data_IF_436818502604
#
_entry.id   IF_436818502604
#
_cell.length_a   1.000
_cell.length_b   1.000
_cell.length_c   1.000
_cell.angle_alpha   90.00
_cell.angle_beta   90.00
_cell.angle_gamma   90.00
#
_symmetry.space_group_name_H-M   'P 1'
#
loop_
_entity.id
_entity.type
_entity.pdbx_description
1 polymer ?
#
# COMPACT_ATOMS: atom_id res chain seq x y z
N UNK A 1 57.69 5.76 -1.91
CA UNK A 1 57.61 7.49 -2.36
C UNK A 1 57.36 6.56 -3.98
N UNK A 2 56.13 6.76 -4.17
CA UNK A 2 55.73 6.93 -6.13
C UNK A 2 54.47 8.00 -6.30
N UNK A 3 54.88 8.90 -6.53
CA UNK A 3 54.00 10.15 -7.15
C UNK A 3 53.52 9.95 -8.58
N UNK A 4 52.18 9.81 -8.38
CA UNK A 4 51.37 10.19 -9.52
C UNK A 4 50.89 11.11 -10.15
N UNK A 5 51.32 12.00 -11.37
CA UNK A 5 50.89 13.08 -11.85
C UNK A 5 49.26 13.20 -12.25
N UNK A 6 48.50 14.30 -11.67
CA UNK A 6 47.24 14.81 -12.62
C UNK A 6 48.31 15.25 -13.90
N UNK A 7 47.01 14.65 -14.64
CA UNK A 7 46.65 15.58 -15.82
C UNK A 7 45.05 15.79 -16.21
N UNK A 8 45.87 17.39 -16.16
CA UNK A 8 44.52 18.18 -16.97
C UNK A 8 44.20 18.35 -18.02
N UNK A 9 43.26 17.92 -18.56
CA UNK A 9 42.68 18.29 -20.12
C UNK A 9 41.68 18.92 -19.98
N UNK A 10 41.63 19.78 -20.26
CA UNK A 10 40.08 20.69 -20.70
C UNK A 10 39.78 20.99 -22.15
N UNK A 11 38.54 20.76 -22.18
CA UNK A 11 38.00 21.35 -23.60
C UNK A 11 36.59 21.57 -23.41
N UNK A 12 36.10 23.10 -23.74
CA UNK A 12 35.45 23.97 -23.64
C UNK A 12 35.02 23.39 -25.18
N UNK A 13 33.69 23.53 -25.05
CA UNK A 13 32.98 23.17 -26.77
C UNK A 13 31.72 23.83 -26.11
N UNK A 14 31.83 25.15 -26.67
CA UNK A 14 30.37 26.01 -26.83
C UNK A 14 29.56 25.83 -27.53
N UNK A 15 28.37 24.92 -27.72
CA UNK A 15 27.62 25.16 -29.05
C UNK A 15 26.07 26.18 -28.63
N UNK A 16 26.09 27.12 -29.05
CA UNK A 16 24.69 27.79 -28.84
C UNK A 16 23.87 27.52 -30.52
N UNK A 17 22.91 26.92 -29.97
CA UNK A 17 21.88 26.78 -31.43
C UNK A 17 20.67 27.32 -30.35
N UNK A 18 20.53 28.24 -31.27
CA UNK A 18 18.96 29.23 -31.33
C UNK A 18 18.20 28.95 -32.14
N UNK A 19 17.18 28.27 -31.67
CA UNK A 19 15.73 28.04 -32.87
C UNK A 19 14.84 28.88 -32.18
N UNK A 20 14.37 29.74 -32.68
CA UNK A 20 13.40 30.85 -32.76
C UNK A 20 11.86 30.27 -33.72
N UNK A 21 11.32 29.37 -32.86
CA UNK A 21 9.90 28.64 -33.87
C UNK A 21 9.12 29.71 -33.44
N UNK A 22 8.52 30.40 -34.16
CA UNK A 22 7.06 31.28 -34.33
C UNK A 22 6.14 29.77 -34.80
N UNK A 23 5.14 29.70 -33.70
CA UNK A 23 4.27 28.82 -34.01
C UNK A 23 2.70 28.98 -33.51
N UNK A 24 2.06 29.40 -34.79
CA UNK A 24 0.46 30.17 -34.52
C UNK A 24 0.01 29.68 -34.21
N UNK A 25 -1.05 30.59 -33.14
CA UNK A 25 -2.07 30.16 -32.66
C UNK A 25 -3.44 29.57 -32.96
N UNK A 26 -3.72 28.92 -32.78
CA UNK A 26 -5.45 28.46 -33.95
C UNK A 26 -6.78 29.14 -32.87
N UNK A 27 -7.20 29.84 -34.36
CA UNK A 27 -8.52 30.95 -33.82
C UNK A 27 -9.78 29.91 -33.56
N UNK A 28 -10.57 30.56 -32.11
CA UNK A 28 -11.76 30.05 -31.97
C UNK A 28 -12.34 30.19 -33.72
N UNK A 29 -13.44 29.43 -33.30
CA UNK A 29 -13.91 29.25 -34.66
C UNK A 29 -16.02 29.75 -33.49
N UNK A 30 -16.87 30.25 -34.16
CA UNK A 30 -17.81 30.71 -33.54
C UNK A 30 -19.20 29.74 -33.33
N UNK A 31 -19.77 29.47 -31.80
CA UNK A 31 -21.08 29.05 -31.43
C UNK A 31 -21.86 29.47 -32.49
N UNK A 32 -22.53 28.12 -32.76
CA UNK A 32 -24.31 28.87 -33.17
C UNK A 32 -24.90 27.99 -32.35
N UNK A 33 -25.97 28.09 -31.77
CA UNK A 33 -26.80 27.69 -30.97
C UNK A 33 -27.67 26.97 -31.41
N UNK A 34 -28.22 25.87 -30.85
CA UNK A 34 -30.05 25.79 -31.28
C UNK A 34 -30.13 25.44 -29.74
N UNK A 35 -31.39 26.15 -28.93
CA UNK A 35 -32.06 25.42 -28.04
C UNK A 35 -33.34 24.51 -28.18
N UNK A 36 -33.20 23.72 -27.74
CA UNK A 36 -34.90 22.99 -26.97
C UNK A 36 -34.64 22.25 -26.05
N UNK A 37 -35.23 22.98 -25.25
CA UNK A 37 -36.13 22.18 -23.73
C UNK A 37 -37.44 22.10 -24.41
N UNK A 38 -38.39 21.74 -23.35
CA UNK A 38 -38.32 20.92 -22.44
C UNK A 38 -39.71 20.23 -22.84
N UNK A 39 -39.69 18.80 -21.96
CA UNK A 39 -41.64 18.01 -21.55
C UNK A 39 -40.88 16.90 -20.68
N UNK A 40 -41.31 17.17 -19.81
CA UNK A 40 -42.72 17.64 -18.83
C UNK A 40 -43.57 15.99 -18.73
N UNK A 41 -43.15 15.86 -17.17
CA UNK A 41 -44.08 15.46 -15.96
C UNK A 41 -44.74 14.02 -16.41
N UNK A 42 -44.79 12.62 -15.17
CA UNK A 42 -45.94 12.33 -14.84
C UNK A 42 -45.06 10.85 -13.52
N UNK A 43 -45.50 11.83 -11.96
CA UNK A 43 -45.79 11.33 -10.92
C UNK A 43 -46.32 9.71 -11.09
N UNK A 44 -45.80 8.89 -10.07
CA UNK A 44 -47.09 7.69 -9.42
C UNK A 44 -46.57 7.85 -8.04
N UNK A 45 -46.95 8.12 -7.26
CA UNK A 45 -46.99 7.58 -5.70
C UNK A 45 -47.74 5.84 -5.84
N UNK A 46 -46.94 5.10 -4.85
CA UNK A 46 -47.36 3.97 -4.44
C UNK A 46 -46.99 3.95 -3.09
N UNK A 47 -47.59 4.53 -2.09
CA UNK A 47 -47.69 4.46 -0.57
C UNK A 47 -48.21 2.91 -0.32
N UNK A 48 -47.61 1.73 0.53
CA UNK A 48 -48.24 0.98 1.45
C UNK A 48 -47.11 0.23 2.44
N UNK A 49 -47.39 0.87 3.45
CA UNK A 49 -47.02 0.45 4.77
C UNK A 49 -48.15 -0.61 5.08
N UNK A 50 -48.27 -1.78 6.07
CA UNK A 50 -48.40 -1.73 6.97
C UNK A 50 -47.56 -2.93 8.09
N UNK A 51 -47.23 -2.99 9.28
CA UNK A 51 -46.39 -3.53 10.24
C UNK A 51 -48.58 -3.73 10.85
N UNK A 52 -48.31 -4.86 12.04
CA UNK A 52 -47.59 -5.55 12.68
C UNK A 52 -48.24 -6.44 13.32
N UNK A 53 -48.01 -7.12 14.23
CA UNK A 53 -48.37 -8.00 15.64
C UNK A 53 -47.64 -9.58 15.65
N UNK A 54 -47.30 -9.15 17.02
CA UNK A 54 -47.31 -9.61 18.61
C UNK A 54 -47.20 -10.82 18.34
N UNK A 55 -46.44 -10.92 20.08
CA UNK A 55 -46.20 -11.77 20.87
C UNK A 55 -47.38 -12.76 21.27
N UNK A 56 -46.95 -13.61 22.51
CA UNK A 56 -46.08 -14.44 23.19
C UNK A 56 -46.11 -15.53 23.83
N UNK A 57 -44.79 -16.22 24.29
CA UNK A 57 -45.16 -16.85 25.44
C UNK A 57 -44.61 -17.65 25.67
N UNK A 58 -43.60 -17.69 26.40
CA UNK A 58 -43.44 -18.74 27.69
C UNK A 58 -42.73 -19.32 28.20
N UNK A 59 -41.51 -19.36 29.42
CA UNK A 59 -41.65 -19.63 30.51
C UNK A 59 -41.47 -21.46 30.36
N UNK A 60 -40.58 -21.28 31.30
CA UNK A 60 -40.29 -22.43 32.54
C UNK A 60 -38.25 -22.81 32.88
N UNK A 61 -38.40 -22.23 33.91
CA UNK A 61 -37.28 -22.56 34.95
C UNK A 61 -37.04 -23.87 35.37
N UNK A 62 -35.76 -24.16 35.35
CA UNK A 62 -35.22 -24.99 36.44
C UNK A 62 -33.53 -25.39 36.71
N UNK A 63 -33.10 -24.90 37.62
CA UNK A 63 -32.36 -25.05 38.35
C UNK A 63 -32.63 -26.04 39.40
N UNK A 64 -31.88 -27.25 39.69
CA UNK A 64 -30.94 -26.75 41.12
C UNK A 64 -29.55 -27.38 41.32
N UNK A 65 -28.60 -26.25 42.37
CA UNK A 65 -27.55 -26.98 42.54
C UNK A 65 -27.80 -27.74 43.89
N UNK A 66 -26.78 -28.01 44.30
CA UNK A 66 -25.56 -28.16 45.21
C UNK A 66 -25.35 -29.92 44.99
N UNK A 67 -23.99 -30.47 45.01
CA UNK A 67 -23.20 -31.46 46.02
C UNK A 67 -21.71 -31.08 46.33
N UNK A 68 -21.53 -30.47 47.32
CA UNK A 68 -19.98 -31.14 48.09
C UNK A 68 -19.35 -31.65 47.72
N UNK A 69 -18.36 -32.28 47.81
CA UNK A 69 -17.29 -33.05 48.65
C UNK A 69 -15.67 -33.17 48.17
N UNK A 70 -15.14 -32.86 49.28
CA UNK A 70 -13.98 -32.38 49.34
C UNK A 70 -12.81 -33.71 49.32
N UNK A 71 -11.96 -34.05 48.54
CA UNK A 71 -10.38 -34.42 49.57
C UNK A 71 -9.00 -34.29 47.88
N UNK A 72 -7.97 -33.73 48.68
CA UNK A 72 -6.86 -33.49 49.43
C UNK A 72 -5.76 -34.07 47.67
N UNK A 73 -5.11 -33.31 47.58
CA UNK A 73 -3.47 -33.23 47.10
C UNK A 73 -2.85 -34.39 45.87
N UNK A 74 -2.52 -33.30 45.34
CA UNK A 74 -0.84 -33.27 45.21
C UNK A 74 -0.23 -32.39 44.16
N UNK A 75 0.58 -31.77 44.10
CA UNK A 75 1.18 -30.69 43.96
C UNK A 75 1.91 -30.89 42.92
N UNK A 76 1.15 -30.75 41.19
CA UNK A 76 2.07 -30.60 40.05
C UNK A 76 1.81 -29.51 39.73
N UNK A 77 3.41 -28.96 39.88
CA UNK A 77 3.36 -27.73 39.21
C UNK A 77 3.17 -27.55 37.65
N UNK A 78 1.86 -26.54 37.29
CA UNK A 78 1.72 -26.88 36.35
C UNK A 78 2.97 -25.78 35.18
N UNK A 79 3.50 -26.54 34.39
CA UNK A 79 4.68 -26.10 33.18
C UNK A 79 3.57 -24.42 32.62
N UNK A 80 3.78 -23.46 32.41
CA UNK A 80 3.28 -22.43 31.95
C UNK A 80 3.43 -23.09 30.44
N UNK A 81 2.70 -23.08 29.45
CA UNK A 81 3.30 -23.20 28.20
C UNK A 81 4.44 -22.16 27.51
N UNK A 82 5.50 -22.33 27.74
CA UNK A 82 6.20 -21.83 27.29
C UNK A 82 6.16 -21.53 25.74
N UNK A 83 5.73 -20.13 25.40
CA UNK A 83 5.16 -20.25 24.22
C UNK A 83 6.54 -19.89 22.94
N UNK A 84 6.50 -21.50 22.08
CA UNK A 84 7.99 -21.24 21.31
C UNK A 84 7.99 -19.98 21.07
N UNK A 85 9.40 -19.06 21.66
CA UNK A 85 9.92 -18.10 20.79
C UNK A 85 10.55 -18.43 19.56
N UNK A 86 9.76 -18.12 18.70
CA UNK A 86 10.15 -18.16 16.87
C UNK A 86 11.59 -17.09 17.45
N UNK A 87 12.58 -17.90 16.73
CA UNK A 87 14.41 -16.98 16.85
C UNK A 87 13.93 -16.17 15.49
N UNK A 88 13.95 -14.86 16.06
CA UNK A 88 13.93 -13.80 14.96
C UNK A 88 15.32 -13.83 13.96
N UNK A 89 15.29 -14.04 13.40
CA UNK A 89 16.09 -13.80 11.78
C UNK A 89 16.23 -12.52 11.53
N UNK A 90 17.64 -11.66 11.42
CA UNK A 90 17.55 -10.28 10.98
C UNK A 90 18.32 -10.40 9.57
N UNK A 91 17.85 -9.40 8.43
CA UNK A 91 18.40 -9.54 6.98
C UNK A 91 18.42 -8.02 6.61
N UNK A 92 19.77 -7.61 5.43
CA UNK A 92 19.74 -6.64 5.49
C UNK A 92 18.87 -6.23 4.03
N UNK A 93 17.94 -5.33 3.85
CA UNK A 93 17.27 -5.18 2.81
C UNK A 93 17.52 -3.62 2.34
N UNK A 94 17.56 -3.29 0.93
CA UNK A 94 17.27 -2.36 0.26
C UNK A 94 15.32 -1.87 -0.04
N UNK A 95 15.14 -0.64 0.76
CA UNK A 95 14.19 -0.05 0.34
C UNK A 95 14.64 1.31 0.03
N UNK A 96 13.27 1.52 -1.22
CA UNK A 96 13.24 2.42 -2.18
C UNK A 96 12.56 3.71 -1.79
N UNK A 97 13.07 5.18 -1.49
CA UNK A 97 12.40 6.48 -1.33
C UNK A 97 12.64 7.14 -2.57
N UNK A 98 12.04 8.56 -2.29
CA UNK A 98 12.37 9.91 -3.49
C UNK A 98 13.49 10.72 -1.97
N UNK A 99 13.93 11.44 -3.29
CA UNK A 99 15.12 13.11 -3.12
C UNK A 99 13.69 13.85 -2.58
N UNK A 100 14.00 14.55 -1.86
CA UNK A 100 13.26 15.80 -1.23
C UNK A 100 12.57 16.12 -3.02
N UNK A 101 12.90 15.86 -4.14
CA UNK A 101 12.22 16.85 -4.83
C UNK A 101 10.88 15.62 -5.28
N UNK A 102 10.59 14.52 -5.06
CA UNK A 102 10.11 13.11 -5.23
C UNK A 102 10.38 13.29 -7.07
N UNK A 103 11.49 13.38 -7.57
CA UNK A 103 12.09 13.72 -8.80
C UNK A 103 12.70 12.08 -8.89
N UNK A 104 13.71 10.92 -8.49
CA UNK A 104 13.85 10.21 -8.81
C UNK A 104 13.44 9.13 -7.61
N UNK A 105 13.81 8.09 -7.41
CA UNK A 105 14.06 6.78 -6.53
C UNK A 105 15.24 6.34 -6.07
N UNK A 106 15.63 6.76 -4.66
CA UNK A 106 16.45 6.38 -3.96
C UNK A 106 17.30 5.62 -3.17
N UNK A 107 17.59 4.57 -3.24
CA UNK A 107 17.47 3.17 -2.14
C UNK A 107 18.77 3.46 -1.02
N UNK A 108 18.26 3.00 0.00
CA UNK A 108 18.64 2.96 1.38
C UNK A 108 18.65 1.46 2.41
N UNK A 109 19.39 1.42 2.15
CA UNK A 109 20.16 0.08 3.52
C UNK A 109 19.08 0.12 4.76
N UNK A 110 18.56 -1.15 5.23
CA UNK A 110 18.11 -0.95 6.20
C UNK A 110 17.82 -2.37 6.53
N UNK A 111 17.50 -2.53 7.86
CA UNK A 111 17.38 -4.13 8.49
C UNK A 111 16.39 -4.64 9.58
N UNK A 112 15.79 -5.71 8.82
CA UNK A 112 14.21 -6.11 9.01
C UNK A 112 14.56 -7.44 10.10
N UNK A 113 14.45 -7.39 11.09
CA UNK A 113 13.71 -8.49 12.15
C UNK A 113 12.15 -9.47 12.15
N UNK A 114 12.17 -11.25 11.64
CA UNK A 114 10.90 -11.50 11.33
C UNK A 114 11.38 -12.94 12.07
N UNK A 115 10.12 -14.01 12.52
CA UNK A 115 10.30 -14.96 12.63
C UNK A 115 9.59 -15.70 11.88
N UNK A 116 8.62 -15.57 10.75
CA UNK A 116 8.36 -15.89 9.48
C UNK A 116 8.16 -14.74 8.44
N UNK A 117 7.56 -15.61 6.95
CA UNK A 117 7.15 -14.89 6.03
C UNK A 117 6.30 -13.72 5.81
N UNK A 118 5.38 -13.93 6.47
CA UNK A 118 4.48 -13.27 6.69
C UNK A 118 4.76 -12.36 7.69
N UNK A 119 5.76 -12.20 8.51
CA UNK A 119 6.59 -11.00 9.27
C UNK A 119 7.26 -10.15 8.54
N UNK A 120 8.20 -11.27 8.05
CA UNK A 120 9.22 -10.59 6.95
C UNK A 120 8.94 -9.58 5.83
N UNK A 121 7.19 -9.82 5.33
CA UNK A 121 7.08 -9.01 4.32
C UNK A 121 6.48 -7.77 5.02
N UNK A 122 5.90 -7.91 6.44
CA UNK A 122 5.27 -6.82 6.92
C UNK A 122 6.23 -5.80 7.25
N UNK A 123 7.01 -6.55 8.21
CA UNK A 123 8.34 -5.25 8.28
C UNK A 123 9.28 -4.84 6.62
N UNK A 124 9.47 -5.42 6.08
CA UNK A 124 9.76 -4.88 4.43
C UNK A 124 8.36 -3.62 4.36
N UNK A 125 7.57 -3.90 4.60
CA UNK A 125 6.65 -2.56 4.24
C UNK A 125 6.88 -1.70 5.09
N UNK A 126 6.62 -1.62 6.50
CA UNK A 126 7.21 -1.08 7.35
C UNK A 126 8.42 -0.25 6.89
N UNK A 127 9.43 -0.83 6.32
CA UNK A 127 10.90 -0.10 6.28
C UNK A 127 10.72 0.94 4.76
N UNK A 128 9.79 0.70 4.00
CA UNK A 128 8.94 1.24 3.26
C UNK A 128 8.37 2.48 3.62
N UNK A 129 7.64 2.37 4.92
CA UNK A 129 6.63 3.89 5.66
C UNK A 129 7.76 4.50 6.11
N UNK A 130 8.62 4.54 6.56
CA UNK A 130 9.56 4.90 7.16
C UNK A 130 11.20 5.01 7.16
N UNK A 131 12.03 6.30 7.10
CA UNK A 131 13.83 6.27 7.35
C UNK A 131 14.04 7.08 8.21
N UNK A 132 15.61 6.81 8.55
CA UNK A 132 16.05 7.10 9.29
C UNK A 132 16.83 8.81 8.83
N UNK A 133 17.06 8.58 7.56
CA UNK A 133 17.72 9.54 6.74
C UNK A 133 16.58 10.98 6.40
N UNK A 134 16.92 11.96 6.97
CA UNK A 134 15.67 13.26 6.75
C UNK A 134 15.81 13.76 5.66
N UNK A 135 16.71 13.11 4.44
CA UNK A 135 16.81 13.82 3.44
C UNK A 135 16.05 13.19 1.91
N UNK A 136 15.07 11.97 2.58
CA UNK A 136 14.79 10.85 1.83
C UNK A 136 13.22 10.49 2.17
N UNK A 137 12.04 10.99 1.09
CA UNK A 137 10.66 10.87 1.19
C UNK A 137 10.10 9.63 1.14
N UNK A 138 9.55 9.11 1.97
CA UNK A 138 8.90 7.83 2.00
C UNK A 138 7.23 8.29 1.31
N UNK A 139 7.28 7.18 0.49
CA UNK A 139 5.99 7.76 -0.36
C UNK A 139 4.98 6.67 0.24
N UNK A 140 5.26 5.59 0.94
CA UNK A 140 4.20 4.85 1.55
C UNK A 140 3.96 5.05 2.95
N UNK A 141 4.88 6.38 3.32
CA UNK A 141 4.52 6.74 5.11
C UNK A 141 3.63 7.06 5.50
N UNK A 142 2.58 7.28 4.84
CA UNK A 142 0.93 8.10 4.87
C UNK A 142 -0.10 6.49 5.01
N UNK A 143 0.25 5.29 3.85
CA UNK A 143 -0.37 4.29 3.91
C UNK A 143 -0.85 3.62 4.65
N UNK A 144 -1.76 2.93 5.55
CA UNK A 144 -1.84 1.75 6.27
C UNK A 144 -1.90 0.38 6.41
N UNK A 145 -1.56 -0.21 6.38
CA UNK A 145 -1.47 -1.94 5.92
C UNK A 145 -2.33 -2.64 6.56
N UNK A 146 -3.25 -2.71 6.29
CA UNK A 146 -4.41 -3.72 7.20
C UNK A 146 -4.38 -4.75 6.84
N UNK A 147 -3.47 -6.02 5.68
CA UNK A 147 -3.48 -7.04 6.17
C UNK A 147 -1.69 -7.54 5.07
N UNK A 148 -1.42 -8.47 5.24
CA UNK A 148 -0.15 -9.16 4.54
C UNK A 148 -0.35 -10.34 4.60
N UNK A 149 -1.00 -11.25 3.37
CA UNK A 149 -0.33 -12.90 3.02
C UNK A 149 0.66 -13.06 2.13
N UNK A 150 1.56 -14.17 2.51
CA UNK A 150 2.57 -14.67 1.45
C UNK A 150 1.76 -15.86 1.17
N UNK A 151 2.05 -17.15 -0.10
CA UNK A 151 1.62 -18.15 -0.58
C UNK A 151 2.62 -18.04 -1.83
N UNK A 152 2.86 -19.21 -2.09
CA UNK A 152 3.23 -19.63 -3.65
C UNK A 152 4.19 -18.86 -3.92
N UNK A 153 4.74 -17.48 -3.63
CA UNK A 153 5.52 -16.27 -3.70
C UNK A 153 4.91 -15.34 -4.63
N UNK A 154 3.57 -15.56 -3.98
CA UNK A 154 2.54 -14.34 -4.28
C UNK A 154 2.55 -13.78 -2.73
N UNK A 155 2.69 -11.91 -2.87
CA UNK A 155 2.43 -11.30 -1.71
C UNK A 155 0.78 -10.96 -2.35
N UNK A 156 -0.18 -10.82 -1.61
CA UNK A 156 -0.93 -10.33 -1.25
C UNK A 156 -1.30 -9.29 -0.43
N UNK A 157 -1.31 -7.93 -0.41
CA UNK A 157 -1.46 -6.74 0.64
C UNK A 157 -2.73 -6.18 0.37
N UNK A 158 -3.71 -5.68 1.85
CA UNK A 158 -4.66 -4.73 2.07
C UNK A 158 -4.10 -3.70 2.14
N UNK A 159 -4.12 -2.73 1.50
CA UNK A 159 -4.04 -1.40 2.56
C UNK A 159 -5.16 -0.40 2.33
N UNK A 160 -4.85 0.92 3.40
CA UNK A 160 -6.14 1.67 3.26
C UNK A 160 -4.88 2.84 2.92
N UNK A 161 -5.76 3.65 2.01
CA UNK A 161 -4.66 5.19 1.29
C UNK A 161 -5.99 6.15 2.18
N UNK A 162 -5.56 7.11 3.12
CA UNK A 162 -6.49 7.85 3.43
C UNK A 162 -6.55 9.30 2.35
N UNK A 163 -7.08 9.94 2.75
CA UNK A 163 -6.82 11.04 1.19
C UNK A 163 -5.77 12.09 1.68
N UNK A 164 -5.17 12.65 2.56
CA UNK A 164 -3.60 13.10 2.86
C UNK A 164 -2.52 12.25 2.23
N UNK A 165 -2.56 11.26 1.76
CA UNK A 165 -2.08 9.97 1.05
C UNK A 165 -1.71 10.16 -0.41
N UNK A 166 -2.85 11.42 -1.00
CA UNK A 166 -2.71 11.18 -2.33
C UNK A 166 -1.44 12.07 -2.73
N UNK A 167 -0.77 11.39 -4.13
CA UNK A 167 0.24 12.04 -4.81
C UNK A 167 -0.03 12.61 -5.98
N UNK A 168 0.20 13.40 -7.00
CA UNK A 168 0.09 13.11 -8.63
C UNK A 168 0.79 12.22 -9.10
N UNK A 169 0.98 12.35 -10.57
CA UNK A 169 1.07 11.39 -11.14
C UNK A 169 2.38 10.42 -11.15
N UNK A 170 3.40 11.61 -11.37
CA UNK A 170 5.02 11.22 -11.24
C UNK A 170 5.03 10.58 -9.22
N UNK A 171 4.41 11.00 -9.06
CA UNK A 171 4.33 10.50 -6.98
C UNK A 171 4.13 8.72 -7.20
N UNK A 172 2.53 9.04 -7.33
CA UNK A 172 2.35 7.59 -8.22
C UNK A 172 2.80 6.41 -8.58
N UNK A 173 3.31 6.98 -9.72
CA UNK A 173 4.76 5.91 -10.79
C UNK A 173 5.61 5.75 -9.45
N UNK A 174 6.34 6.30 -9.15
CA UNK A 174 7.48 6.26 -8.12
C UNK A 174 6.90 5.36 -6.83
N UNK A 175 5.98 5.70 -6.23
CA UNK A 175 5.30 4.60 -4.89
C UNK A 175 5.12 3.13 -5.43
N UNK A 176 4.62 3.36 -6.81
CA UNK A 176 4.38 1.76 -7.28
C UNK A 176 5.67 1.08 -8.01
N UNK A 177 6.68 1.64 -8.51
CA UNK A 177 8.18 1.55 -8.47
C UNK A 177 8.71 1.46 -7.61
N UNK A 178 8.78 1.65 -6.57
CA UNK A 178 9.19 1.87 -5.01
C UNK A 178 9.27 0.51 -4.24
N UNK A 179 7.46 0.19 -4.44
CA UNK A 179 7.31 -1.16 -3.44
C UNK A 179 7.87 -2.78 -4.53
N UNK A 180 7.34 -2.59 -5.89
CA UNK A 180 7.79 -3.41 -6.56
C UNK A 180 9.44 -3.83 -6.41
N UNK A 181 10.58 -2.71 -6.51
CA UNK A 181 11.85 -2.73 -6.63
C UNK A 181 12.33 -3.42 -5.00
N UNK A 182 11.73 -3.01 -4.07
CA UNK A 182 11.47 -3.03 -2.48
C UNK A 182 11.43 -5.03 -2.12
N UNK A 183 9.96 -5.07 -3.13
CA UNK A 183 9.57 -6.32 -2.48
C UNK A 183 10.41 -7.17 -3.48
N UNK A 184 10.65 -6.93 -5.03
CA UNK A 184 11.02 -8.07 -5.89
C UNK A 184 13.05 -8.03 -5.81
N UNK A 185 13.29 -7.39 -4.71
CA UNK A 185 14.81 -8.07 -4.06
C UNK A 185 14.58 -9.59 -3.63
N UNK A 186 13.45 -9.77 -2.91
CA UNK A 186 13.16 -11.05 -2.68
C UNK A 186 13.06 -12.29 -3.94
N UNK A 187 14.05 -13.31 -4.29
CA UNK A 187 14.09 -13.96 -5.33
C UNK A 187 12.66 -15.10 -5.16
N UNK A 188 12.19 -15.36 -4.28
CA UNK A 188 11.04 -15.87 -3.74
C UNK A 188 9.69 -14.88 -4.16
N UNK A 189 9.20 -13.86 -4.14
CA UNK A 189 8.33 -13.35 -4.46
C UNK A 189 8.13 -13.64 -5.90
N UNK A 190 7.14 -13.70 -6.60
CA UNK A 190 6.99 -13.90 -7.83
C UNK A 190 6.11 -12.67 -8.27
N UNK A 191 5.08 -12.53 -7.63
CA UNK A 191 4.00 -11.50 -7.79
C UNK A 191 3.47 -10.57 -6.70
N UNK A 192 3.35 -9.57 -6.81
CA UNK A 192 2.93 -8.78 -5.72
C UNK A 192 1.25 -8.27 -6.23
N UNK A 193 -0.02 -8.62 -5.16
CA UNK A 193 -1.40 -8.42 -5.36
C UNK A 193 -1.75 -7.22 -4.16
N UNK A 194 -2.13 -6.07 -4.96
CA UNK A 194 -2.19 -4.84 -4.15
C UNK A 194 -3.91 -4.60 -4.12
N UNK A 195 -4.73 -4.66 -2.36
CA UNK A 195 -5.89 -4.42 -2.66
C UNK A 195 -6.07 -3.35 -1.77
N UNK A 196 -7.19 -2.51 -2.04
CA UNK A 196 -7.06 -0.75 -1.46
C UNK A 196 -8.72 -1.32 -0.63
N UNK A 197 -8.42 -1.10 0.54
CA UNK A 197 -9.57 -1.59 1.56
C UNK A 197 -10.33 -3.31 0.97
N UNK A 198 -10.03 -3.86 0.47
CA UNK A 198 -9.95 -5.28 -0.04
C UNK A 198 -10.48 -5.61 -1.14
N UNK A 199 -10.55 -4.24 -2.19
CA UNK A 199 -11.18 -4.30 -3.10
C UNK A 199 -9.87 -4.14 -4.35
N UNK A 200 -9.78 -4.45 -5.49
CA UNK A 200 -9.01 -4.45 -6.95
C UNK A 200 -9.34 -3.09 -7.20
N UNK A 201 -8.34 -2.26 -7.34
CA UNK A 201 -8.39 -0.96 -8.17
C UNK A 201 -7.65 -0.57 -9.24
N UNK A 202 -7.94 -0.14 -10.50
CA UNK A 202 -7.14 0.31 -11.22
C UNK A 202 -6.12 1.18 -11.14
N UNK A 203 -6.30 2.14 -10.52
CA UNK A 203 -4.93 2.82 -9.47
C UNK A 203 -4.96 2.99 -8.62
N UNK A 204 -4.01 3.44 -7.63
CA UNK A 204 -3.64 3.72 -6.56
C UNK A 204 -4.24 4.95 -6.08
N UNK A 205 -3.98 6.43 -7.21
CA UNK A 205 -4.07 7.43 -6.99
C UNK A 205 -5.44 8.02 -7.72
N UNK A 206 -5.15 7.80 -9.04
CA UNK A 206 -6.07 7.80 -10.19
C UNK A 206 -5.06 8.42 -11.66
N UNK A 207 -4.04 8.05 -11.79
CA UNK A 207 -3.09 8.46 -12.76
C UNK A 207 -2.59 7.19 -13.22
N UNK A 208 -1.91 6.19 -12.60
CA UNK A 208 -1.28 5.36 -13.46
C UNK A 208 -1.90 3.95 -13.08
N UNK A 209 -2.41 2.88 -13.76
CA UNK A 209 -2.25 1.26 -13.97
C UNK A 209 -1.88 0.91 -12.85
N UNK A 210 -2.46 0.38 -12.09
CA UNK A 210 -2.42 -0.80 -10.91
C UNK A 210 -2.11 -1.91 -11.75
N UNK A 211 -1.38 -3.30 -11.22
CA UNK A 211 -0.95 -4.43 -12.54
C UNK A 211 -1.54 -5.44 -11.48
N UNK A 212 -2.35 -6.02 -11.90
CA UNK A 212 -3.51 -7.40 -11.02
C UNK A 212 -2.91 -8.67 -11.33
N UNK A 213 -1.69 -9.35 -11.08
CA UNK A 213 -0.85 -8.85 -9.83
C UNK A 213 0.37 -7.88 -10.83
N UNK A 214 0.84 -7.53 -9.91
CA UNK A 214 2.63 -6.69 -10.31
C UNK A 214 3.31 -7.83 -10.35
N UNK A 215 3.83 -8.21 -11.97
CA UNK A 215 5.63 -9.04 -11.81
C UNK A 215 6.42 -8.43 -12.28
N UNK A 216 7.70 -8.79 -11.98
CA UNK A 216 9.17 -8.68 -12.35
C UNK A 216 8.86 -7.59 -13.99
N UNK A 217 7.99 -8.29 -14.78
CA UNK A 217 7.94 -8.05 -16.02
C UNK A 217 6.95 -7.00 -16.64
N UNK A 218 6.02 -6.59 -15.19
CA UNK A 218 4.91 -5.77 -15.72
C UNK A 218 4.96 -4.62 -14.65
N UNK A 219 6.04 -4.22 -13.95
CA UNK A 219 6.46 -3.50 -12.70
C UNK A 219 7.39 -2.64 -12.60
#
# INVERSE_FOLDING_TARGET
>A
MTKQKWSTIGIATLLLLVIAGCGDKPTAAPANGVEQEPSNVVSGAGESTPAPTDDPGNEVASTPQPVVDNSNTETQATAKPVADEKQKQNQNIEAYYTDSQVMDLVPAQTSISFSDDVEKYTETFKALQSNKNTDLVSLWGKIELKSLKFTDGQIVMDIHKPEEAQLGAGGESLAITSLAKTFFQFEEVKSIEVLVDGEKVESLMGHVDLMHPMTRDNS
#
